data_IF_369869601251
#
_entry.id   IF_369869601251
#
_cell.length_a   1.000
_cell.length_b   1.000
_cell.length_c   1.000
_cell.angle_alpha   90.00
_cell.angle_beta   90.00
_cell.angle_gamma   90.00
#
_symmetry.space_group_name_H-M   'P 1'
#
loop_
_entity.id
_entity.type
_entity.pdbx_description
1 polymer ?
#
# COMPACT_ATOMS: atom_id res chain seq x y z
N UNK A 1 -13.45 27.33 -7.91
CA UNK A 1 -12.48 26.69 -8.07
C UNK A 1 -12.32 25.79 -9.63
N UNK A 2 -12.65 26.20 -10.36
CA UNK A 2 -12.31 25.73 -11.91
C UNK A 2 -11.09 24.77 -11.92
N UNK A 3 -11.31 23.39 -12.94
CA UNK A 3 -10.23 22.40 -13.01
C UNK A 3 -9.49 23.35 -13.87
N UNK A 4 -8.48 23.35 -14.50
CA UNK A 4 -7.77 23.88 -15.48
C UNK A 4 -7.85 23.28 -16.67
N UNK A 5 -8.09 24.04 -17.57
CA UNK A 5 -8.31 23.40 -19.07
C UNK A 5 -6.99 22.49 -19.50
N UNK A 6 -5.72 23.12 -18.95
CA UNK A 6 -4.45 23.08 -19.14
C UNK A 6 -4.53 21.09 -18.24
N UNK A 7 -3.31 20.25 -18.96
CA UNK A 7 -3.08 18.93 -18.73
C UNK A 7 -2.28 19.14 -17.24
N UNK A 8 -2.87 19.27 -15.81
CA UNK A 8 -2.31 18.82 -14.55
C UNK A 8 -1.10 18.24 -14.86
N UNK A 9 0.13 18.61 -14.75
CA UNK A 9 1.61 17.94 -15.27
C UNK A 9 1.92 16.75 -13.57
N UNK A 10 1.61 15.87 -14.12
CA UNK A 10 1.91 14.80 -12.55
C UNK A 10 2.83 14.08 -12.94
N UNK A 11 4.10 14.77 -12.37
CA UNK A 11 5.30 14.43 -11.50
C UNK A 11 5.96 15.72 -11.66
N UNK A 12 7.48 15.07 -12.42
CA UNK A 12 8.77 16.12 -12.82
C UNK A 12 8.74 16.97 -14.00
N UNK A 13 8.86 18.20 -13.84
CA UNK A 13 8.98 18.97 -15.05
C UNK A 13 9.28 18.65 -16.45
N UNK A 14 8.87 18.08 -17.16
CA UNK A 14 9.69 17.36 -18.65
C UNK A 14 9.42 15.95 -18.60
N UNK A 15 8.89 15.28 -17.66
CA UNK A 15 9.10 13.50 -17.59
C UNK A 15 7.53 13.19 -18.34
N UNK A 16 6.43 14.21 -17.96
CA UNK A 16 5.36 13.65 -18.61
C UNK A 16 5.73 13.05 -20.17
N UNK A 17 3.89 11.76 -20.03
CA UNK A 17 4.65 11.17 -21.75
C UNK A 17 3.89 12.04 -22.69
N UNK A 18 3.45 12.96 -22.32
CA UNK A 18 2.89 14.26 -23.23
C UNK A 18 4.80 14.98 -24.07
N UNK A 19 5.37 15.54 -23.08
CA UNK A 19 6.33 15.85 -23.34
C UNK A 19 7.28 15.42 -23.65
N UNK A 20 7.54 14.05 -23.41
CA UNK A 20 8.49 13.05 -23.99
C UNK A 20 8.33 12.59 -25.76
N UNK A 21 7.28 13.32 -26.08
CA UNK A 21 6.14 13.10 -27.42
C UNK A 21 6.01 11.48 -27.39
N UNK A 22 5.79 10.73 -26.35
CA UNK A 22 4.91 8.88 -26.50
C UNK A 22 3.63 8.82 -27.12
N UNK A 23 3.27 10.29 -26.20
CA UNK A 23 1.58 10.73 -26.47
C UNK A 23 1.32 11.62 -26.96
N UNK A 24 0.77 11.59 -28.12
CA UNK A 24 -0.25 13.37 -28.55
C UNK A 24 -1.20 13.59 -27.83
N UNK A 25 -1.63 14.75 -27.69
CA UNK A 25 -2.26 15.15 -26.57
C UNK A 25 -3.71 15.28 -27.53
N UNK A 26 -4.02 15.05 -28.53
CA UNK A 26 -4.97 15.71 -29.23
C UNK A 26 -5.49 14.27 -29.51
N UNK A 27 -5.22 13.19 -29.08
CA UNK A 27 -5.91 11.69 -29.69
C UNK A 27 -6.35 11.08 -28.07
N UNK A 28 -5.84 11.94 -26.90
CA UNK A 28 -6.44 11.36 -25.81
C UNK A 28 -7.76 11.54 -26.08
N UNK A 29 -8.62 10.32 -25.65
CA UNK A 29 -10.04 10.41 -25.50
C UNK A 29 -10.44 11.32 -24.24
N UNK A 30 -11.12 12.56 -24.42
CA UNK A 30 -12.05 13.79 -23.49
C UNK A 30 -13.21 12.70 -23.31
N UNK A 31 -13.33 12.33 -21.85
CA UNK A 31 -14.50 11.29 -21.59
C UNK A 31 -15.29 13.12 -20.49
N UNK A 32 -17.08 13.11 -20.98
CA UNK A 32 -17.55 13.65 -20.21
C UNK A 32 -18.33 13.55 -19.53
N UNK A 33 -17.70 13.88 -18.24
CA UNK A 33 -18.66 13.38 -17.00
C UNK A 33 -19.49 14.41 -16.51
N UNK A 34 -20.96 14.03 -16.69
CA UNK A 34 -21.78 14.75 -16.23
C UNK A 34 -21.37 14.94 -14.59
N UNK A 35 -21.80 16.57 -14.60
CA UNK A 35 -21.83 16.60 -12.76
C UNK A 35 -22.49 15.72 -11.60
N UNK A 36 -24.30 15.13 -12.48
CA UNK A 36 -24.66 14.78 -11.71
C UNK A 36 -24.12 12.88 -11.11
N UNK A 37 -23.43 12.21 -12.25
CA UNK A 37 -22.83 11.19 -12.08
C UNK A 37 -21.38 11.44 -11.42
N UNK A 38 -20.56 12.31 -11.40
CA UNK A 38 -19.45 12.52 -10.49
C UNK A 38 -19.85 12.95 -9.01
N UNK A 39 -21.14 13.53 -8.98
CA UNK A 39 -22.07 13.98 -7.62
C UNK A 39 -22.44 12.37 -7.07
N UNK A 40 -22.78 11.67 -7.82
CA UNK A 40 -23.48 9.89 -7.47
C UNK A 40 -21.74 9.12 -6.69
N UNK A 41 -20.90 9.45 -7.72
CA UNK A 41 -19.79 8.75 -7.36
C UNK A 41 -19.53 8.82 -6.62
N UNK A 42 -19.11 9.93 -5.60
CA UNK A 42 -18.66 10.34 -4.92
C UNK A 42 -18.97 9.92 -3.25
N UNK A 43 -20.73 10.59 -3.51
CA UNK A 43 -21.55 10.20 -2.48
C UNK A 43 -21.43 8.66 -2.02
N UNK A 44 -21.21 7.87 -3.11
CA UNK A 44 -21.12 6.42 -3.01
C UNK A 44 -19.96 5.72 -2.45
N UNK A 45 -18.83 6.13 -2.75
CA UNK A 45 -17.59 6.05 -2.37
C UNK A 45 -17.49 6.28 -1.04
N UNK A 46 -17.42 7.73 -0.50
CA UNK A 46 -17.54 8.23 0.47
C UNK A 46 -18.22 7.28 1.55
N UNK A 47 -19.62 6.86 1.43
CA UNK A 47 -20.63 5.77 2.07
C UNK A 47 -19.55 4.85 2.33
N UNK A 48 -19.03 3.72 1.28
CA UNK A 48 -18.67 2.51 1.74
C UNK A 48 -16.95 2.77 2.50
N UNK A 49 -16.37 4.29 1.68
CA UNK A 49 -15.14 4.63 3.11
C UNK A 49 -15.61 4.41 4.38
N UNK A 50 -16.67 5.01 4.75
CA UNK A 50 -16.81 5.40 6.19
C UNK A 50 -17.34 3.83 6.20
N UNK A 51 -18.08 2.99 5.82
CA UNK A 51 -18.09 1.62 6.18
C UNK A 51 -17.28 0.89 6.35
N UNK A 52 -16.23 1.02 5.69
CA UNK A 52 -15.18 0.11 5.77
C UNK A 52 -14.04 0.64 7.32
N UNK A 53 -13.80 2.22 7.11
CA UNK A 53 -13.86 2.72 8.69
C UNK A 53 -14.13 2.05 10.29
N UNK A 54 -15.72 2.17 9.92
CA UNK A 54 -16.38 1.57 11.30
C UNK A 54 -16.35 0.05 11.26
N UNK A 55 -16.26 -0.59 10.09
CA UNK A 55 -15.68 -2.16 10.47
C UNK A 55 -14.58 -2.43 11.15
N UNK A 56 -13.45 -1.46 10.62
CA UNK A 56 -11.74 -1.15 11.47
C UNK A 56 -11.96 -1.37 12.86
N UNK A 57 -12.76 -0.03 12.66
CA UNK A 57 -12.84 0.48 14.28
C UNK A 57 -13.54 -0.47 15.18
N UNK A 58 -14.31 -1.70 14.89
CA UNK A 58 -15.39 -2.30 15.73
C UNK A 58 -14.53 -3.20 15.89
N UNK A 59 -13.88 -4.10 14.75
CA UNK A 59 -12.71 -5.04 15.10
C UNK A 59 -11.89 -4.91 15.42
N UNK A 60 -11.23 -3.49 15.64
CA UNK A 60 -9.56 -2.73 16.65
C UNK A 60 -10.21 -2.69 17.99
N UNK A 61 -11.56 -2.13 18.39
CA UNK A 61 -11.71 -1.75 19.52
C UNK A 61 -12.37 -3.42 20.54
N UNK A 62 -12.52 -4.50 19.51
CA UNK A 62 -13.39 -5.33 20.03
C UNK A 62 -11.92 -6.65 20.36
N UNK A 63 -11.04 -6.37 19.24
CA UNK A 63 -9.70 -6.70 19.74
C UNK A 63 -8.93 -6.16 21.11
N UNK A 64 -8.66 -5.24 21.11
CA UNK A 64 -8.16 -4.52 21.82
C UNK A 64 -8.47 -5.22 23.95
N UNK A 65 -10.44 -4.65 23.75
CA UNK A 65 -11.13 -5.40 24.80
C UNK A 65 -11.03 -6.63 25.11
N UNK A 66 -10.98 -7.53 24.36
CA UNK A 66 -10.23 -9.16 24.39
C UNK A 66 -8.96 -9.39 24.68
N UNK A 67 -7.88 -8.21 24.17
CA UNK A 67 -6.79 -8.47 24.67
C UNK A 67 -6.73 -8.34 26.32
N UNK A 68 -7.30 -7.49 26.88
CA UNK A 68 -7.13 -7.03 28.16
C UNK A 68 -8.07 -8.06 29.07
N UNK A 69 -9.34 -8.58 28.85
CA UNK A 69 -9.78 -9.41 29.27
C UNK A 69 -8.66 -10.72 28.94
N UNK A 70 -8.57 -11.44 28.40
CA UNK A 70 -7.05 -11.85 28.36
C UNK A 70 -6.08 -12.24 28.98
N UNK A 71 -5.30 -10.90 29.34
CA UNK A 71 -4.26 -10.71 30.23
C UNK A 71 -5.19 -10.85 32.10
N UNK A 72 -6.35 -10.51 31.98
CA UNK A 72 -6.25 -10.43 33.74
C UNK A 72 -6.36 -12.08 33.71
N UNK A 73 -7.32 -12.91 32.93
CA UNK A 73 -7.62 -14.00 33.16
C UNK A 73 -6.15 -14.71 33.52
N UNK A 74 -5.11 -14.41 32.81
CA UNK A 74 -3.51 -14.88 33.18
C UNK A 74 -3.63 -15.20 34.67
N UNK A 75 -2.86 -16.28 35.18
CA UNK A 75 -1.97 -16.28 36.88
C UNK A 75 -0.99 -14.90 36.83
N UNK A 76 -0.95 -14.25 38.07
CA UNK A 76 -0.30 -13.03 38.89
C UNK A 76 0.87 -12.78 38.00
N UNK A 77 2.04 -14.14 38.23
CA UNK A 77 2.96 -14.15 37.51
C UNK A 77 3.43 -13.96 35.79
N UNK A 78 2.08 -14.45 35.25
CA UNK A 78 2.04 -14.23 33.63
C UNK A 78 1.59 -12.81 33.41
N UNK A 79 0.80 -12.19 33.77
CA UNK A 79 0.39 -11.00 34.38
C UNK A 79 1.13 -10.29 34.16
N UNK A 80 1.82 -10.09 34.87
CA UNK A 80 3.03 -9.13 35.48
C UNK A 80 3.55 -9.20 33.92
N UNK A 81 4.46 -10.34 33.87
CA UNK A 81 5.29 -10.09 31.99
C UNK A 81 4.74 -9.46 30.91
N UNK A 82 3.30 -9.88 31.13
CA UNK A 82 2.54 -9.60 29.57
C UNK A 82 2.44 -8.04 29.92
N UNK A 83 2.36 -7.69 31.13
CA UNK A 83 2.21 -5.78 30.73
C UNK A 83 3.45 -5.29 30.51
N UNK A 84 4.20 -6.01 30.16
CA UNK A 84 5.80 -5.19 29.51
C UNK A 84 5.39 -4.96 28.05
N UNK A 85 5.70 -3.77 27.52
CA UNK A 85 5.79 -3.52 26.25
C UNK A 85 6.82 -4.27 25.01
N UNK A 86 6.34 -4.97 24.34
CA UNK A 86 7.47 -5.94 23.91
C UNK A 86 8.28 -4.71 22.49
N UNK A 87 9.76 -4.63 22.92
CA UNK A 87 10.38 -3.63 21.98
C UNK A 87 10.76 -4.55 20.87
N UNK A 88 11.02 -5.59 20.49
CA UNK A 88 11.27 -6.70 19.21
C UNK A 88 11.32 -6.08 18.10
N UNK A 89 11.53 -5.38 17.15
CA UNK A 89 11.58 -4.87 15.59
C UNK A 89 10.47 -5.83 14.98
N UNK A 90 10.26 -5.27 14.18
CA UNK A 90 8.79 -5.90 12.96
C UNK A 90 10.04 -6.77 12.58
N UNK A 91 9.42 -8.06 11.89
CA UNK A 91 10.48 -8.69 11.07
C UNK A 91 10.60 -8.27 9.53
N UNK A 92 11.63 -8.32 9.34
CA UNK A 92 12.34 -7.52 8.34
C UNK A 92 11.50 -8.54 6.76
N UNK A 93 11.51 -9.82 6.97
CA UNK A 93 11.00 -10.75 6.12
C UNK A 93 9.35 -10.62 5.16
N UNK A 94 8.69 -9.33 6.44
CA UNK A 94 7.72 -9.05 5.60
C UNK A 94 6.73 -8.76 4.45
N UNK A 95 6.61 -8.95 3.30
CA UNK A 95 6.77 -8.49 2.16
C UNK A 95 5.55 -7.83 2.19
N UNK A 96 4.91 -7.32 1.34
CA UNK A 96 3.68 -6.46 0.68
C UNK A 96 3.31 -7.61 -0.19
N UNK A 97 1.44 -7.52 -0.21
CA UNK A 97 1.07 -8.54 -1.07
C UNK A 97 1.10 -8.68 -2.28
N UNK A 98 1.88 -8.99 -3.19
CA UNK A 98 2.33 -8.75 -4.54
C UNK A 98 0.61 -8.97 -5.38
N UNK A 99 0.42 -8.63 -6.57
CA UNK A 99 -0.45 -8.62 -7.60
C UNK A 99 -0.63 -10.46 -8.09
N UNK A 100 1.04 -10.72 -7.74
CA UNK A 100 0.75 -12.29 -8.45
C UNK A 100 1.45 -12.89 -7.82
N UNK A 101 1.40 -14.51 -7.22
CA UNK A 101 2.07 -14.98 -5.98
C UNK A 101 3.71 -15.22 -7.05
N UNK A 102 4.93 -14.82 -6.07
CA UNK A 102 5.75 -14.98 -6.39
C UNK A 102 6.09 -16.58 -6.97
N UNK A 103 7.26 -17.28 -8.00
CA UNK A 103 7.38 -18.16 -8.70
C UNK A 103 7.93 -18.33 -7.56
N UNK A 104 8.19 -20.09 -7.01
CA UNK A 104 9.17 -20.18 -6.02
C UNK A 104 10.62 -20.95 -6.59
N UNK A 105 11.42 -20.38 -5.55
CA UNK A 105 12.90 -20.39 -6.01
C UNK A 105 13.36 -19.02 -6.82
N UNK A 106 12.89 -18.49 -7.29
CA UNK A 106 13.13 -17.54 -8.48
C UNK A 106 13.94 -16.67 -8.25
N UNK A 107 13.69 -15.99 -6.93
CA UNK A 107 14.61 -14.68 -6.30
C UNK A 107 15.87 -15.40 -5.68
N UNK A 108 15.70 -16.80 -5.21
CA UNK A 108 17.36 -17.72 -5.10
C UNK A 108 18.43 -17.98 -6.04
N UNK A 109 17.14 -18.57 -7.29
CA UNK A 109 18.09 -18.17 -8.51
C UNK A 109 18.62 -17.21 -8.48
N UNK A 110 18.05 -16.21 -8.61
CA UNK A 110 18.37 -14.36 -9.36
C UNK A 110 19.75 -14.00 -8.50
N UNK A 111 19.45 -14.31 -6.95
CA UNK A 111 20.68 -14.03 -5.76
C UNK A 111 22.06 -14.72 -6.26
N UNK A 112 21.60 -15.79 -6.65
CA UNK A 112 22.89 -17.21 -7.15
C UNK A 112 23.67 -16.51 -8.57
N UNK A 113 22.71 -15.62 -9.32
CA UNK A 113 22.97 -15.46 -10.34
C UNK A 113 23.76 -13.89 -10.45
N UNK A 114 23.29 -13.29 -9.57
CA UNK A 114 23.74 -11.73 -9.32
C UNK A 114 25.22 -12.34 -8.35
N UNK A 115 25.26 -12.76 -7.26
CA UNK A 115 26.54 -13.75 -6.21
C UNK A 115 27.59 -13.82 -7.52
N UNK A 116 27.38 -14.88 -8.76
CA UNK A 116 28.06 -15.71 -9.67
C UNK A 116 28.87 -13.97 -10.56
N UNK A 117 28.01 -13.26 -10.91
CA UNK A 117 28.60 -11.96 -11.87
C UNK A 117 29.33 -11.15 -11.34
N UNK A 118 28.81 -10.74 -9.93
CA UNK A 118 29.76 -9.53 -9.21
C UNK A 118 30.77 -10.06 -8.72
N UNK A 119 31.43 -11.19 -8.52
CA UNK A 119 32.41 -12.01 -8.06
C UNK A 119 33.46 -11.89 -9.47
N UNK A 120 33.17 -11.33 -11.13
CA UNK A 120 34.10 -11.88 -12.35
C UNK A 120 34.49 -9.88 -12.25
N UNK A 121 33.98 -8.79 -11.66
CA UNK A 121 34.29 -7.19 -11.77
C UNK A 121 35.29 -7.02 -10.76
N UNK A 122 35.92 -7.94 -10.15
CA UNK A 122 36.90 -7.02 -9.11
C UNK A 122 38.19 -7.58 -9.94
N UNK A 123 38.48 -7.14 -11.22
CA UNK A 123 39.47 -7.32 -11.51
C UNK A 123 39.44 -6.67 -12.41
N UNK A 124 39.91 -5.13 -12.31
CA UNK A 124 40.82 -4.02 -12.76
C UNK A 124 41.22 -2.87 -11.67
#
# INVERSE_FOLDING_TARGET
MGVPDEPLMMGTPGFDLISLGLVDADKIPKYELTVEDGRRLAKEYSRVLMRKHRARQAAETNLLRMKKEAIEALPEKLKQAALVPDLTPFPKERFMATLTPPIEGYIDKVKEAAMRSSGAQKIR
#
